data_IF_131736318266
#
_entry.id   IF_131736318266
#
_cell.length_a   1.000
_cell.length_b   1.000
_cell.length_c   1.000
_cell.angle_alpha   90.00
_cell.angle_beta   90.00
_cell.angle_gamma   90.00
#
_symmetry.space_group_name_H-M   'P 1'
#
loop_
_entity.id
_entity.type
_entity.pdbx_description
1 polymer ?
#
# COMPACT_ATOMS: atom_id res chain seq x y z
N UNK A 1 -12.97 39.61 22.60
CA UNK A 1 -12.21 38.09 23.05
C UNK A 1 -12.55 37.07 22.66
N UNK A 2 -14.05 36.88 22.76
CA UNK A 2 -14.74 36.10 22.41
C UNK A 2 -14.60 35.63 20.39
N UNK A 3 -14.39 36.28 19.58
CA UNK A 3 -14.52 36.08 18.35
C UNK A 3 -13.02 35.33 18.07
N UNK A 4 -11.50 35.59 18.90
CA UNK A 4 -10.55 34.73 18.59
C UNK A 4 -10.76 33.32 19.17
N UNK A 5 -11.41 33.23 20.34
CA UNK A 5 -11.37 31.65 20.67
C UNK A 5 -12.60 31.05 19.90
N UNK A 6 -13.91 31.59 19.46
CA UNK A 6 -14.60 30.98 18.46
C UNK A 6 -14.06 30.55 17.17
N UNK A 7 -13.00 31.44 16.72
CA UNK A 7 -12.22 30.91 15.44
C UNK A 7 -11.01 29.64 15.75
N UNK A 8 -10.72 29.57 17.06
CA UNK A 8 -9.54 28.52 17.17
C UNK A 8 -10.66 27.47 17.49
N UNK A 9 -12.08 27.11 17.99
CA UNK A 9 -12.90 26.49 18.04
C UNK A 9 -13.22 26.19 16.78
N UNK A 10 -13.16 26.26 15.68
CA UNK A 10 -13.77 26.20 14.77
C UNK A 10 -12.58 25.44 13.92
N UNK A 11 -11.25 25.61 14.09
CA UNK A 11 -10.76 25.07 13.05
C UNK A 11 -10.27 23.97 13.78
N UNK A 12 -10.08 23.75 15.25
CA UNK A 12 -10.29 22.53 15.87
C UNK A 12 -10.94 21.20 15.23
N UNK A 13 -12.19 22.23 14.99
CA UNK A 13 -14.03 20.67 14.32
C UNK A 13 -13.38 21.02 13.15
N UNK A 14 -13.39 21.16 12.29
CA UNK A 14 -12.43 21.22 11.19
C UNK A 14 -10.88 20.66 10.70
N UNK A 15 -10.31 20.43 11.86
CA UNK A 15 -8.81 19.71 12.13
C UNK A 15 -9.28 18.27 12.44
N UNK A 16 -10.03 18.20 13.74
CA UNK A 16 -10.65 17.02 14.24
C UNK A 16 -11.53 16.19 13.09
N UNK A 17 -12.52 16.74 11.74
CA UNK A 17 -13.07 15.88 10.78
C UNK A 17 -11.82 15.73 9.70
N UNK A 18 -10.84 16.30 9.67
CA UNK A 18 -9.71 15.54 8.31
C UNK A 18 -8.82 14.58 9.40
N UNK A 19 -8.71 14.70 10.79
CA UNK A 19 -7.96 13.36 11.33
C UNK A 19 -8.82 12.13 10.85
N UNK A 20 -10.05 12.13 11.70
CA UNK A 20 -11.04 10.95 11.86
C UNK A 20 -11.08 10.73 10.62
N UNK A 21 -11.13 11.33 9.36
CA UNK A 21 -11.31 11.28 7.88
C UNK A 21 -9.90 10.22 7.73
N UNK A 22 -8.94 10.76 7.96
CA UNK A 22 -7.46 10.17 7.35
C UNK A 22 -7.36 8.64 8.50
N UNK A 23 -8.02 8.50 9.54
CA UNK A 23 -8.26 7.20 10.23
C UNK A 23 -8.85 6.73 9.60
N UNK A 24 -10.19 6.77 9.08
CA UNK A 24 -11.18 5.72 8.54
C UNK A 24 -10.60 5.18 7.41
N UNK A 25 -9.88 6.26 6.54
CA UNK A 25 -8.92 5.90 5.20
C UNK A 25 -8.12 4.87 5.53
N UNK A 26 -7.13 5.13 7.21
CA UNK A 26 -6.02 4.15 7.15
C UNK A 26 -6.70 2.88 7.49
N UNK A 27 -7.78 2.49 7.97
CA UNK A 27 -8.62 1.61 8.62
C UNK A 27 -9.19 0.75 7.38
N UNK A 28 -9.99 1.72 6.16
CA UNK A 28 -9.77 1.05 4.51
C UNK A 28 -8.92 -0.25 4.32
N UNK A 29 -7.69 0.88 4.21
CA UNK A 29 -6.62 0.37 3.47
C UNK A 29 -6.18 -0.94 3.91
N UNK A 30 -6.04 -0.61 5.33
CA UNK A 30 -5.05 -1.96 5.89
C UNK A 30 -6.38 -3.51 5.65
N UNK A 31 -8.05 -3.04 5.26
CA UNK A 31 -8.52 -4.06 5.02
C UNK A 31 -8.35 -5.01 3.58
N UNK A 32 -8.09 -3.46 2.90
CA UNK A 32 -7.71 -4.15 1.57
C UNK A 32 -6.53 -4.72 1.65
N UNK A 33 -5.43 -4.67 2.12
CA UNK A 33 -3.72 -4.71 1.83
C UNK A 33 -3.91 -6.52 2.52
N UNK A 34 -4.81 -6.83 3.87
CA UNK A 34 -5.39 -8.08 4.48
C UNK A 34 -5.98 -8.98 2.76
N UNK A 35 -6.91 -8.36 2.21
CA UNK A 35 -7.30 -9.19 1.05
C UNK A 35 -6.30 -9.31 0.64
N UNK A 36 -5.44 -8.44 -0.39
CA UNK A 36 -4.75 -8.53 -1.14
C UNK A 36 -3.43 -9.49 -0.68
N UNK A 37 -3.58 -9.50 0.23
CA UNK A 37 -2.19 -10.54 0.77
C UNK A 37 -2.76 -11.85 0.81
N UNK A 38 -4.26 -12.43 1.40
CA UNK A 38 -4.85 -13.15 1.25
C UNK A 38 -4.76 -13.90 -0.07
N UNK A 39 -4.76 -13.00 -0.94
CA UNK A 39 -5.57 -13.12 -2.31
C UNK A 39 -3.32 -13.61 -3.52
N UNK A 40 -2.63 -12.86 -2.70
CA UNK A 40 -0.93 -13.49 -3.24
C UNK A 40 -0.77 -14.47 -2.89
N UNK A 41 -1.37 -14.83 -1.21
CA UNK A 41 -0.75 -16.26 -0.62
C UNK A 41 -1.21 -17.56 -1.50
N UNK A 42 -2.28 -17.59 -2.29
CA UNK A 42 -3.10 -18.04 -3.03
C UNK A 42 -2.56 -18.40 -3.88
N UNK A 43 -2.14 -17.19 -5.12
CA UNK A 43 -1.17 -16.92 -6.09
C UNK A 43 0.16 -17.69 -5.88
N UNK A 44 0.49 -17.44 -4.78
CA UNK A 44 1.92 -18.12 -4.58
C UNK A 44 1.96 -19.94 -4.44
N UNK A 45 0.86 -20.15 -3.20
CA UNK A 45 0.49 -21.63 -3.66
C UNK A 45 0.05 -22.48 -4.63
N UNK A 46 -0.42 -21.43 -5.92
CA UNK A 46 -0.68 -21.71 -6.97
C UNK A 46 0.38 -21.58 -7.79
N UNK A 47 1.37 -21.02 -7.41
CA UNK A 47 2.52 -21.05 -8.31
C UNK A 47 2.30 -19.85 -9.74
N UNK A 48 1.46 -19.08 -9.78
CA UNK A 48 0.55 -18.20 -10.89
C UNK A 48 1.98 -16.98 -10.83
N UNK A 49 2.84 -17.06 -11.93
CA UNK A 49 3.58 -16.05 -11.81
C UNK A 49 3.02 -14.60 -11.94
N UNK A 50 2.61 -14.50 -13.03
CA UNK A 50 1.93 -13.35 -13.09
C UNK A 50 1.33 -12.60 -11.94
N UNK A 51 0.16 -13.25 -11.43
CA UNK A 51 -1.03 -13.07 -10.83
C UNK A 51 -0.28 -12.59 -8.96
N UNK A 52 0.70 -13.07 -9.27
CA UNK A 52 1.75 -12.72 -7.95
C UNK A 52 2.37 -11.52 -7.99
N UNK A 53 2.92 -11.40 -9.39
CA UNK A 53 3.29 -9.90 -9.78
C UNK A 53 2.12 -8.75 -9.54
N UNK A 54 1.24 -9.20 -10.29
CA UNK A 54 0.11 -8.20 -10.13
C UNK A 54 0.15 -7.79 -8.73
N UNK A 55 -0.40 -8.61 -7.97
CA UNK A 55 -1.00 -8.11 -6.64
C UNK A 55 0.14 -7.92 -5.43
N UNK A 56 1.71 -8.56 -6.10
CA UNK A 56 2.70 -7.27 -5.08
C UNK A 56 2.81 -6.06 -5.56
N UNK A 57 2.70 -5.20 -6.97
CA UNK A 57 2.81 -4.18 -7.11
C UNK A 57 1.57 -3.51 -6.47
N UNK A 58 0.14 -4.12 -6.28
CA UNK A 58 -0.86 -3.44 -5.41
C UNK A 58 -0.43 -3.17 -4.27
N UNK A 59 -0.19 -4.03 -3.74
CA UNK A 59 0.16 -4.33 -2.33
C UNK A 59 1.20 -3.02 -1.98
N UNK A 60 2.18 -3.18 -2.80
CA UNK A 60 3.08 -1.87 -2.57
C UNK A 60 2.40 -0.32 -2.90
N UNK A 61 1.74 -0.17 -3.46
CA UNK A 61 1.06 0.74 -4.15
C UNK A 61 -0.04 1.22 -2.98
N UNK A 62 -0.86 0.33 -2.17
CA UNK A 62 -1.57 0.41 -1.20
C UNK A 62 -0.94 0.96 0.30
N UNK A 63 0.58 0.10 0.51
CA UNK A 63 0.48 0.11 1.77
C UNK A 63 1.73 1.76 1.55
N UNK A 64 2.24 2.19 0.34
CA UNK A 64 2.53 3.72 0.00
C UNK A 64 1.41 4.76 0.46
N UNK A 65 0.23 4.37 0.00
CA UNK A 65 -1.15 5.10 -0.06
C UNK A 65 -1.50 5.36 1.56
N UNK A 66 -1.23 4.12 2.21
CA UNK A 66 -1.77 4.23 3.88
C UNK A 66 -0.44 4.66 4.53
N UNK A 67 1.00 4.78 4.31
CA UNK A 67 1.55 5.93 5.19
C UNK A 67 1.68 7.08 4.72
N UNK A 68 1.04 7.35 3.48
CA UNK A 68 0.81 8.70 3.67
C UNK A 68 -0.27 9.69 4.14
N UNK A 69 -1.14 8.35 4.82
CA UNK A 69 -2.11 8.63 5.21
C UNK A 69 -2.06 8.66 6.96
N UNK A 70 -0.64 7.85 7.31
CA UNK A 70 -0.71 7.87 8.48
C UNK A 70 -0.15 8.99 8.68
N UNK A 71 1.09 9.91 7.70
CA UNK A 71 1.70 10.98 7.85
C UNK A 71 1.31 12.36 7.99
N UNK A 72 -0.01 12.23 7.37
CA UNK A 72 -0.91 12.73 6.77
C UNK A 72 -1.81 13.12 8.43
N UNK A 73 -2.72 12.07 9.02
CA UNK A 73 -3.27 11.85 10.68
C UNK A 73 -1.83 12.65 11.25
N UNK A 74 -0.87 11.98 11.38
CA UNK A 74 0.25 12.50 12.82
C UNK A 74 0.07 14.14 12.79
N UNK A 75 0.50 14.81 11.28
CA UNK A 75 0.53 16.38 11.25
C UNK A 75 -0.88 17.00 11.91
N UNK A 76 -1.69 16.44 11.49
CA UNK A 76 -3.10 16.96 11.83
C UNK A 76 -3.14 16.77 13.36
N UNK A 77 -2.95 15.30 14.13
CA UNK A 77 -3.24 15.76 15.81
C UNK A 77 -2.06 16.06 16.23
N UNK A 78 -0.95 16.61 15.54
CA UNK A 78 0.38 17.99 16.10
C UNK A 78 -0.43 18.69 16.08
N UNK A 79 -1.19 19.43 15.29
CA UNK A 79 -1.82 20.82 14.38
C UNK A 79 -3.11 20.61 15.79
N UNK A 80 -3.62 19.77 16.02
CA UNK A 80 -4.72 19.75 16.87
C UNK A 80 -4.47 20.11 18.02
N UNK A 81 -3.57 19.30 18.60
CA UNK A 81 -2.75 19.31 19.83
C UNK A 81 -2.49 21.07 20.23
N UNK A 82 -1.46 21.60 18.86
CA UNK A 82 -1.13 22.99 19.05
C UNK A 82 -2.65 23.94 19.68
N UNK A 83 -3.24 23.42 18.35
CA UNK A 83 -4.65 24.42 18.84
C UNK A 83 -5.18 24.58 20.04
N UNK A 84 -5.59 22.97 20.66
CA UNK A 84 -5.97 22.95 21.97
C UNK A 84 -5.25 23.96 23.20
N UNK A 85 -3.60 23.39 23.08
CA UNK A 85 -2.64 24.13 24.07
C UNK A 85 -3.52 25.76 24.02
N UNK A 86 -3.43 26.27 22.91
CA UNK A 86 -3.82 27.56 22.74
C UNK A 86 -5.18 27.77 23.69
N UNK A 87 -6.30 27.60 23.08
CA UNK A 87 -7.42 27.36 23.96
C UNK A 87 -7.46 27.36 25.36
N UNK A 88 -6.62 26.44 25.57
CA UNK A 88 -6.23 26.35 26.94
C UNK A 88 -5.82 27.64 27.80
N UNK A 89 -4.67 28.09 27.58
CA UNK A 89 -4.09 29.63 27.04
C UNK A 89 -5.08 30.45 27.36
N UNK A 90 -6.03 30.58 26.49
CA UNK A 90 -7.34 31.74 26.10
C UNK A 90 -7.84 31.42 27.94
N UNK A 91 -7.93 30.16 28.49
CA UNK A 91 -8.83 29.98 29.35
C UNK A 91 -10.29 29.64 29.46
N UNK A 92 -10.47 28.72 28.10
CA UNK A 92 -11.49 28.01 27.57
C UNK A 92 -10.76 26.84 27.96
N UNK A 93 -12.08 25.35 28.38
CA UNK A 93 -11.80 24.57 28.46
C UNK A 93 -11.83 23.49 27.18
N UNK A 94 -11.42 23.13 26.48
CA UNK A 94 -11.43 21.90 24.90
C UNK A 94 -12.79 21.09 25.16
N UNK A 95 -12.78 20.36 26.80
CA UNK A 95 -13.50 19.46 26.96
C UNK A 95 -14.91 20.05 26.62
N UNK A 96 -15.52 20.74 26.73
CA UNK A 96 -16.74 21.56 26.34
C UNK A 96 -17.26 21.76 25.39
N UNK A 97 -16.05 21.77 23.99
CA UNK A 97 -16.55 21.51 22.69
C UNK A 97 -16.95 19.90 22.25
N UNK A 98 -18.41 20.47 22.05
CA UNK A 98 -19.24 19.53 21.36
C UNK A 98 -18.71 19.31 20.24
N UNK A 99 -17.67 17.88 19.72
CA UNK A 99 -17.68 16.99 18.48
C UNK A 99 -18.70 17.18 17.93
N UNK A 100 -19.59 18.22 16.76
CA UNK A 100 -20.54 18.16 15.94
C UNK A 100 -20.34 16.82 15.58
N UNK A 101 -21.24 15.64 16.29
CA UNK A 101 -21.28 13.99 15.56
C UNK A 101 -22.00 14.24 14.65
N UNK A 102 -21.62 15.03 13.52
CA UNK A 102 -21.83 14.89 11.89
C UNK A 102 -22.01 13.51 11.61
N UNK A 103 -21.91 12.18 11.46
CA UNK A 103 -22.84 11.70 10.84
C UNK A 103 -22.49 11.59 9.22
N UNK A 104 -21.82 12.48 8.72
CA UNK A 104 -21.25 12.16 7.25
C UNK A 104 -21.05 10.88 6.57
N UNK A 105 -22.17 9.98 6.86
CA UNK A 105 -22.48 8.57 5.92
C UNK A 105 -21.78 8.78 4.79
N UNK A 106 -21.00 7.72 4.94
CA UNK A 106 -19.74 7.62 3.53
C UNK A 106 -20.31 7.29 2.93
N UNK A 107 -21.42 7.46 1.80
CA UNK A 107 -22.47 6.81 0.99
C UNK A 107 -21.23 6.61 -0.10
N UNK A 108 -20.49 5.59 0.10
CA UNK A 108 -19.79 5.46 -1.64
C UNK A 108 -19.86 3.59 -1.77
N UNK A 109 -20.74 2.90 -0.96
CA UNK A 109 -20.90 1.77 -1.36
C UNK A 109 -21.04 1.54 -2.99
N UNK A 110 -19.97 1.45 -3.55
CA UNK A 110 -20.04 0.94 -5.12
C UNK A 110 -18.90 0.46 -5.13
N UNK A 111 -18.60 -1.08 -4.26
CA UNK A 111 -18.21 -1.91 -4.73
C UNK A 111 -19.37 -2.78 -5.98
N UNK A 112 -19.12 -1.58 -7.12
CA UNK A 112 -19.48 -2.24 -8.34
C UNK A 112 -18.07 -2.40 -9.82
N UNK A 113 -17.55 -2.09 -9.34
CA UNK A 113 -15.82 -2.66 -10.35
C UNK A 113 -15.87 -4.06 -10.49
N UNK A 114 -17.07 -4.63 -10.28
CA UNK A 114 -17.13 -6.47 -11.14
C UNK A 114 -16.39 -5.94 -12.43
N UNK A 115 -14.64 -5.52 -12.68
CA UNK A 115 -14.06 -6.02 -13.54
C UNK A 115 -14.16 -7.33 -13.90
N UNK A 116 -15.26 -7.64 -14.70
CA UNK A 116 -15.18 -9.23 -15.13
C UNK A 116 -14.17 -9.25 -16.18
N UNK A 117 -13.34 -9.71 -15.79
CA UNK A 117 -11.80 -10.45 -16.30
C UNK A 117 -12.23 -11.32 -17.38
N UNK A 118 -12.94 -10.84 -18.53
CA UNK A 118 -13.40 -11.77 -20.05
C UNK A 118 -11.83 -12.57 -19.92
N UNK A 119 -12.18 -14.13 -19.87
CA UNK A 119 -11.83 -14.84 -20.20
C UNK A 119 -10.52 -14.83 -21.51
N UNK A 120 -9.94 -13.78 -22.04
CA UNK A 120 -8.99 -13.93 -22.59
C UNK A 120 -8.13 -15.22 -23.00
N UNK A 121 -8.32 -15.76 -23.01
CA UNK A 121 -8.03 -17.20 -23.81
C UNK A 121 -6.53 -17.23 -25.00
N UNK A 122 -5.86 -16.33 -24.46
CA UNK A 122 -4.55 -16.21 -24.88
C UNK A 122 -4.05 -17.63 -24.90
N UNK A 123 -4.08 -18.84 -26.13
CA UNK A 123 -3.43 -19.85 -26.27
C UNK A 123 -2.54 -19.47 -26.61
N UNK A 124 -1.40 -19.48 -24.81
CA UNK A 124 0.19 -19.69 -25.34
C UNK A 124 0.51 -20.95 -25.49
N UNK A 125 0.90 -21.37 -26.75
CA UNK A 125 1.57 -22.50 -27.35
C UNK A 125 3.21 -22.76 -26.12
N UNK A 126 2.89 -23.68 -25.90
CA UNK A 126 4.48 -24.36 -25.16
C UNK A 126 5.48 -24.35 -26.61
N UNK A 127 6.46 -23.69 -26.66
CA UNK A 127 7.17 -23.56 -26.95
C UNK A 127 8.57 -24.57 -26.03
N UNK A 128 8.02 -25.96 -25.67
CA UNK A 128 9.04 -27.10 -25.69
C UNK A 128 10.40 -27.04 -26.85
N UNK A 129 11.52 -26.14 -26.59
CA UNK A 129 12.52 -26.46 -27.23
C UNK A 129 13.50 -27.47 -26.86
N UNK A 130 13.10 -28.53 -27.34
CA UNK A 130 13.62 -30.43 -26.81
C UNK A 130 14.09 -30.88 -28.18
N UNK A 131 15.40 -30.40 -28.39
CA UNK A 131 16.12 -31.50 -29.72
C UNK A 131 16.99 -31.20 -30.72
N UNK A 132 18.07 -31.33 -30.22
CA UNK A 132 18.85 -33.08 -30.55
C UNK A 132 19.46 -32.80 -31.73
N UNK A 133 20.66 -32.71 -31.64
CA UNK A 133 21.83 -33.00 -33.18
C UNK A 133 22.63 -33.27 -32.82
N UNK A 134 23.69 -34.52 -32.36
CA UNK A 134 24.96 -35.18 -32.89
C UNK A 134 25.63 -34.71 -34.15
N UNK A 135 26.77 -34.52 -33.69
CA UNK A 135 28.00 -35.36 -34.88
C UNK A 135 29.42 -35.28 -34.04
N UNK A 136 29.83 -36.39 -33.78
CA UNK A 136 31.24 -36.94 -33.50
C UNK A 136 32.30 -36.75 -34.81
N UNK A 137 33.44 -36.00 -34.74
CA UNK A 137 34.77 -36.95 -35.52
C UNK A 137 36.15 -36.60 -34.51
N UNK A 138 36.41 -37.92 -34.35
CA UNK A 138 37.84 -37.89 -33.72
C UNK A 138 39.22 -37.07 -34.05
N UNK A 139 40.23 -37.22 -33.67
CA UNK A 139 41.75 -36.63 -33.83
C UNK A 139 42.03 -36.10 -32.46
N UNK A 140 42.98 -36.95 -31.56
CA UNK A 140 44.06 -36.51 -30.40
C UNK A 140 45.34 -37.03 -31.78
N UNK A 141 46.62 -36.82 -30.88
CA UNK A 141 47.10 -35.93 -29.89
C UNK A 141 48.27 -35.04 -30.69
N UNK A 142 49.19 -34.11 -29.38
CA UNK A 142 50.42 -34.53 -28.71
C UNK A 142 50.85 -33.51 -28.06
N UNK A 143 51.82 -33.73 -26.73
CA UNK A 143 52.69 -32.61 -26.29
C UNK A 143 52.57 -31.73 -25.50
N UNK A 144 52.83 -31.23 -24.08
CA UNK A 144 52.94 -29.85 -24.43
C UNK A 144 53.14 -29.66 -22.30
N UNK A 145 54.16 -30.57 -22.32
CA UNK A 145 54.38 -30.79 -20.08
C UNK A 145 54.26 -29.53 -19.57
N UNK A 146 54.42 -29.71 -18.16
CA UNK A 146 55.20 -28.57 -17.31
C UNK A 146 54.69 -27.48 -16.70
N UNK A 147 53.95 -27.74 -15.39
CA UNK A 147 54.84 -28.27 -13.97
C UNK A 147 54.54 -26.86 -13.41
N UNK A 148 53.86 -26.49 -12.25
CA UNK A 148 54.72 -25.59 -11.02
C UNK A 148 54.32 -24.22 -11.33
N UNK A 149 55.02 -23.34 -10.58
CA UNK A 149 54.23 -23.29 -8.65
C UNK A 149 54.32 -22.05 -8.83
N UNK A 150 53.61 -21.37 -7.56
CA UNK A 150 54.09 -20.35 -6.58
C UNK A 150 54.90 -18.86 -6.91
N UNK A 151 54.64 -17.90 -6.62
CA UNK A 151 54.61 -17.11 -5.76
C UNK A 151 53.88 -15.71 -6.04
#
# INVERSE_FOLDING_TARGET
MTSSTEDLTSQIRQLDRKFRRACDQILLLNNQIEDLQTRYDRAMKANRRSFRYSLRLRLATLEGVRNMFYEYASRCADELEELQNQLIEAGEDPDELETDDDNDNADRSNNDDNENFADDNEHFSDNDDSGGGSKETRGLPLSGSHSELLS
#
